data_IF_894883516260
#
_entry.id   IF_894883516260
#
_cell.length_a   1.000
_cell.length_b   1.000
_cell.length_c   1.000
_cell.angle_alpha   90.00
_cell.angle_beta   90.00
_cell.angle_gamma   90.00
#
_symmetry.space_group_name_H-M   'P 1'
#
loop_
_entity.id
_entity.type
_entity.pdbx_description
1 polymer ?
#
# COMPACT_ATOMS: atom_id res chain seq x y z
N UNK A 1 -9.31 -4.90 -5.07
CA UNK A 1 -7.93 -5.31 -4.18
C UNK A 1 -7.97 -6.19 -3.46
N UNK A 2 -7.50 -6.88 -3.39
CA UNK A 2 -7.86 -8.07 -2.80
C UNK A 2 -7.66 -8.28 -1.69
N UNK A 3 -6.86 -7.29 -0.91
CA UNK A 3 -5.79 -7.43 0.71
C UNK A 3 -6.89 -6.62 1.63
N UNK A 4 -8.56 -6.63 1.26
CA UNK A 4 -9.04 -5.93 2.21
C UNK A 4 -8.35 -5.47 3.58
N UNK A 5 -8.59 -6.39 4.65
CA UNK A 5 -7.77 -6.93 5.92
C UNK A 5 -6.82 -6.05 5.90
N UNK A 6 -5.98 -6.34 5.44
CA UNK A 6 -4.46 -5.88 5.17
C UNK A 6 -4.70 -3.88 4.95
N UNK A 7 -5.14 -3.79 4.08
CA UNK A 7 -5.38 -2.25 3.85
C UNK A 7 -6.41 -1.40 5.23
N UNK A 8 -6.90 -2.13 5.57
CA UNK A 8 -7.84 -1.75 7.15
C UNK A 8 -6.85 -1.26 8.08
N UNK A 9 -6.28 -3.03 8.30
CA UNK A 9 -4.96 -2.35 9.61
C UNK A 9 -4.49 -1.10 9.05
N UNK A 10 -3.69 -1.33 8.02
CA UNK A 10 -2.57 -0.02 7.12
C UNK A 10 -3.06 1.04 7.61
N UNK A 11 -4.73 1.05 7.36
CA UNK A 11 -5.14 2.45 7.35
C UNK A 11 -4.92 3.04 8.94
N UNK A 12 -5.42 1.99 10.02
CA UNK A 12 -5.98 2.20 11.01
C UNK A 12 -4.08 3.07 12.05
N UNK A 13 -3.12 2.20 11.51
CA UNK A 13 -1.67 2.88 11.56
C UNK A 13 -1.28 3.76 11.01
N UNK A 14 -2.51 4.39 10.57
CA UNK A 14 -1.88 5.92 10.19
C UNK A 14 -1.38 5.69 8.58
N UNK A 15 -1.75 5.05 7.74
CA UNK A 15 -1.05 4.72 6.52
C UNK A 15 -2.00 5.25 5.49
N UNK A 16 -1.40 6.04 4.15
CA UNK A 16 -2.28 6.35 3.18
C UNK A 16 -2.16 6.33 1.45
N UNK A 17 -3.63 5.27 1.14
CA UNK A 17 -2.83 5.09 -0.33
C UNK A 17 -2.49 6.38 -1.06
N UNK A 18 -1.72 5.84 -1.70
CA UNK A 18 -0.97 6.97 -3.03
C UNK A 18 -0.87 6.92 -4.32
N UNK A 19 -1.54 5.60 -4.59
CA UNK A 19 -1.61 5.26 -5.82
C UNK A 19 -1.67 3.21 -6.19
N UNK A 20 -1.42 3.01 -7.53
CA UNK A 20 -2.02 1.75 -7.66
C UNK A 20 -0.85 1.78 -8.62
N UNK A 21 0.26 0.40 -8.65
CA UNK A 21 0.92 -0.07 -10.05
C UNK A 21 0.31 -1.15 -10.66
N UNK A 22 -0.24 -0.73 -12.23
CA UNK A 22 -0.67 -2.22 -12.51
C UNK A 22 0.24 -3.40 -12.74
N UNK A 23 -0.26 -4.64 -12.55
CA UNK A 23 0.12 -5.62 -13.59
C UNK A 23 1.36 -5.94 -12.88
N UNK A 24 1.73 -5.15 -12.00
CA UNK A 24 3.53 -5.47 -11.45
C UNK A 24 4.09 -6.78 -11.05
N UNK A 25 2.58 -7.57 -9.61
CA UNK A 25 3.14 -8.33 -9.68
C UNK A 25 2.87 -9.61 -10.05
N UNK A 26 3.17 -10.45 -10.50
CA UNK A 26 2.98 -12.06 -10.99
C UNK A 26 3.37 -13.40 -9.84
N UNK A 27 1.99 -13.72 -9.71
CA UNK A 27 1.70 -14.92 -8.68
C UNK A 27 0.96 -16.01 -9.56
N UNK A 28 1.38 -17.14 -9.47
CA UNK A 28 0.33 -18.45 -9.72
C UNK A 28 -0.04 -18.24 -11.33
N UNK A 29 0.51 -17.26 -11.73
CA UNK A 29 0.42 -17.45 -13.48
C UNK A 29 -0.43 -15.88 -13.52
N UNK A 30 -1.29 -15.21 -12.49
CA UNK A 30 -1.85 -13.60 -12.68
C UNK A 30 -1.06 -12.85 -12.54
N UNK A 31 -1.14 -11.86 -13.17
CA UNK A 31 -1.13 -10.67 -13.05
C UNK A 31 -1.57 -10.06 -11.98
N UNK A 32 -1.02 -8.96 -11.14
CA UNK A 32 -1.83 -8.28 -9.34
C UNK A 32 -1.17 -6.91 -9.85
N UNK A 33 -2.27 -5.64 -9.34
CA UNK A 33 -1.89 -4.65 -8.68
C UNK A 33 -1.14 -4.34 -7.61
N UNK A 34 -0.36 -3.36 -7.76
CA UNK A 34 -0.01 -3.27 -6.12
C UNK A 34 -0.61 -1.87 -5.65
N UNK A 35 -1.08 -1.83 -4.73
CA UNK A 35 -1.26 -0.77 -4.06
C UNK A 35 0.09 0.43 -2.89
N UNK A 36 0.27 1.28 -3.75
CA UNK A 36 1.17 2.18 -3.00
C UNK A 36 0.69 3.03 -1.73
N UNK A 37 1.17 2.98 -0.41
CA UNK A 37 0.85 3.05 0.83
C UNK A 37 1.92 4.28 1.23
N UNK A 38 1.86 4.96 1.70
CA UNK A 38 2.52 6.03 2.49
C UNK A 38 2.19 6.40 4.14
N UNK A 39 3.17 6.70 4.86
CA UNK A 39 2.73 7.34 5.86
C UNK A 39 4.11 8.30 6.49
N UNK A 40 3.94 9.95 6.59
CA UNK A 40 4.72 10.33 7.57
C UNK A 40 5.18 10.34 8.73
N UNK A 41 6.66 10.41 8.65
CA UNK A 41 7.09 9.97 10.27
C UNK A 41 6.85 11.56 11.04
N UNK A 42 6.83 11.88 12.06
CA UNK A 42 6.27 13.03 12.97
C UNK A 42 7.34 13.62 13.67
N UNK A 43 8.95 12.42 13.85
CA UNK A 43 9.96 12.09 14.36
C UNK A 43 11.28 12.60 13.68
N UNK A 44 11.56 11.94 11.99
CA UNK A 44 12.60 12.10 11.93
C UNK A 44 12.32 12.69 10.27
N UNK A 45 12.57 13.09 9.47
CA UNK A 45 12.73 13.62 7.97
C UNK A 45 11.94 14.62 8.08
N UNK A 46 11.48 15.74 8.97
CA UNK A 46 11.09 16.96 9.03
C UNK A 46 11.70 18.10 9.06
N UNK A 47 11.58 18.00 7.36
CA UNK A 47 12.41 19.48 7.00
C UNK A 47 11.72 20.24 6.73
#
# INVERSE_FOLDING_TARGET
>A
PENGASRALHASCGFREVGVRERLGRHRGRWRDTLLLERRSTTVGTD
#
